data_IF_519063444489
#
_entry.id   IF_519063444489
#
_cell.length_a   1.000
_cell.length_b   1.000
_cell.length_c   1.000
_cell.angle_alpha   90.00
_cell.angle_beta   90.00
_cell.angle_gamma   90.00
#
_symmetry.space_group_name_H-M   'P 1'
#
loop_
_entity.id
_entity.type
_entity.pdbx_description
1 polymer ?
#
# COMPACT_ATOMS: atom_id res chain seq x y z
N UNK A 1 -30.81 5.65 9.57
CA UNK A 1 -29.15 5.83 10.16
C UNK A 1 -28.00 6.56 8.57
N UNK A 2 -28.20 7.43 9.05
CA UNK A 2 -27.26 8.28 8.02
C UNK A 2 -25.62 8.26 8.23
N UNK A 3 -25.23 7.19 7.58
CA UNK A 3 -24.18 6.48 7.50
C UNK A 3 -24.00 5.81 5.80
N UNK A 4 -23.61 7.02 4.93
CA UNK A 4 -23.75 6.87 3.60
C UNK A 4 -23.23 8.07 2.45
N UNK A 5 -23.00 8.94 3.27
CA UNK A 5 -22.33 10.29 2.10
C UNK A 5 -20.59 10.90 2.32
N UNK A 6 -20.43 10.81 3.41
CA UNK A 6 -18.71 10.85 3.93
C UNK A 6 -18.43 9.50 4.18
N UNK A 7 -18.19 8.85 3.05
CA UNK A 7 -17.24 7.95 2.74
C UNK A 7 -15.62 8.31 2.74
N UNK A 8 -14.91 7.79 2.91
CA UNK A 8 -13.33 8.00 2.49
C UNK A 8 -12.74 9.47 1.73
N UNK A 9 -13.69 10.21 0.96
CA UNK A 9 -13.13 11.63 0.52
C UNK A 9 -13.45 12.45 1.40
N UNK A 10 -14.67 12.35 2.45
CA UNK A 10 -15.46 13.26 3.04
C UNK A 10 -14.54 13.75 4.41
N UNK A 11 -14.23 12.47 5.27
CA UNK A 11 -13.38 12.34 6.48
C UNK A 11 -11.86 12.79 6.14
N UNK A 12 -10.87 12.34 4.95
CA UNK A 12 -9.65 12.52 4.61
C UNK A 12 -9.06 14.21 4.54
N UNK A 13 -10.39 14.43 3.57
CA UNK A 13 -10.08 16.14 3.15
C UNK A 13 -10.07 17.04 4.34
N UNK A 14 -11.23 16.47 5.19
CA UNK A 14 -11.07 17.62 6.16
C UNK A 14 -10.06 17.70 6.95
N UNK A 15 -9.43 16.17 7.36
CA UNK A 15 -8.20 16.03 7.92
C UNK A 15 -7.26 16.87 7.77
N UNK A 16 -6.74 16.36 6.30
CA UNK A 16 -5.95 17.00 5.20
C UNK A 16 -5.62 18.37 4.81
N UNK A 17 -6.67 19.19 4.75
CA UNK A 17 -7.03 20.53 4.51
C UNK A 17 -6.85 21.26 6.07
N UNK A 18 -6.97 20.83 7.44
CA UNK A 18 -6.79 21.23 8.25
C UNK A 18 -5.07 21.11 8.62
N UNK A 19 -4.21 20.17 7.83
CA UNK A 19 -3.00 19.71 8.29
C UNK A 19 -2.23 20.96 7.07
N UNK A 20 -2.89 21.52 6.08
CA UNK A 20 -1.93 22.24 4.50
C UNK A 20 -2.64 23.89 5.15
N UNK A 21 -3.61 24.06 6.13
CA UNK A 21 -4.00 25.38 6.79
C UNK A 21 -4.84 26.04 5.12
N UNK A 22 -5.78 25.24 4.66
CA UNK A 22 -7.05 25.34 3.81
C UNK A 22 -8.36 25.14 4.62
N UNK A 23 -9.28 26.07 4.42
CA UNK A 23 -11.02 26.47 4.67
C UNK A 23 -11.28 25.13 4.63
N UNK A 24 -12.08 24.69 5.54
CA UNK A 24 -13.10 23.43 4.75
C UNK A 24 -14.04 23.76 3.44
N UNK A 25 -14.65 25.01 3.68
CA UNK A 25 -15.76 25.41 2.84
C UNK A 25 -14.93 25.51 0.99
N UNK A 26 -14.16 25.76 1.27
CA UNK A 26 -13.31 26.17 -0.05
C UNK A 26 -12.54 24.58 -0.93
N UNK A 27 -12.77 23.81 -0.17
CA UNK A 27 -12.60 22.52 -0.49
C UNK A 27 -13.46 21.78 -1.72
N UNK A 28 -14.43 22.09 -1.39
CA UNK A 28 -15.94 21.47 -2.18
C UNK A 28 -16.02 22.19 -3.60
N UNK A 29 -15.16 23.86 -4.14
CA UNK A 29 -15.76 24.35 -5.09
C UNK A 29 -14.62 24.01 -5.96
N UNK A 30 -13.76 23.35 -6.13
CA UNK A 30 -12.48 23.03 -6.67
C UNK A 30 -12.20 22.24 -6.95
N UNK A 31 -12.28 21.40 -8.48
CA UNK A 31 -11.83 20.03 -8.35
C UNK A 31 -10.35 19.75 -8.64
N UNK A 32 -9.60 20.59 -8.86
CA UNK A 32 -8.33 21.15 -9.01
C UNK A 32 -7.31 20.79 -7.65
N UNK A 33 -8.38 21.56 -6.61
CA UNK A 33 -7.86 21.55 -5.08
C UNK A 33 -8.15 20.45 -4.36
N UNK A 34 -9.14 19.90 -5.05
CA UNK A 34 -9.44 18.47 -4.32
C UNK A 34 -8.75 17.08 -5.44
N UNK A 35 -8.55 17.30 -6.06
CA UNK A 35 -7.43 15.96 -6.88
C UNK A 35 -5.63 16.42 -5.78
N UNK A 36 -5.26 17.74 -6.00
CA UNK A 36 -4.35 18.22 -5.57
C UNK A 36 -4.17 17.56 -3.78
N UNK A 37 -5.01 17.28 -3.01
CA UNK A 37 -4.87 17.18 -1.78
C UNK A 37 -5.06 15.69 -2.05
N UNK A 38 -5.52 15.15 -2.97
CA UNK A 38 -5.34 13.08 -3.32
C UNK A 38 -4.26 12.93 -3.14
N UNK A 39 -3.39 14.02 -4.36
CA UNK A 39 -2.16 13.90 -4.46
C UNK A 39 -0.96 13.94 -3.60
N UNK A 40 -1.43 14.88 -2.90
CA UNK A 40 -0.58 15.43 -1.57
C UNK A 40 -0.75 13.80 -0.26
N UNK A 41 -1.84 13.34 -0.50
CA UNK A 41 -1.77 12.68 0.63
C UNK A 41 -0.87 11.32 -0.14
N UNK A 42 -1.53 10.79 -1.28
CA UNK A 42 -0.80 9.68 -1.91
C UNK A 42 0.96 9.65 -1.95
N UNK A 43 1.28 10.69 -2.32
CA UNK A 43 2.80 11.36 -2.01
C UNK A 43 3.12 10.75 -0.57
N UNK A 44 2.76 11.32 0.50
CA UNK A 44 2.41 11.03 1.58
C UNK A 44 2.90 9.41 2.09
N UNK A 45 1.80 8.84 1.94
CA UNK A 45 1.14 7.74 2.03
C UNK A 45 2.88 6.48 1.76
N UNK A 46 3.17 6.60 -0.10
CA UNK A 46 4.01 5.94 -0.33
C UNK A 46 5.14 6.48 0.20
N UNK A 47 5.30 7.73 0.34
CA UNK A 47 6.85 7.78 0.74
C UNK A 47 7.15 7.46 2.38
N UNK A 48 5.91 7.13 3.33
CA UNK A 48 6.09 7.08 4.48
C UNK A 48 6.07 5.04 4.45
N UNK A 49 5.81 4.40 3.28
CA UNK A 49 5.72 3.23 2.96
C UNK A 49 7.40 3.13 2.45
N UNK A 50 8.49 3.72 1.81
CA UNK A 50 9.35 4.00 1.10
C UNK A 50 10.10 3.86 2.15
N UNK A 51 9.60 4.63 3.15
CA UNK A 51 10.95 4.81 4.64
C UNK A 51 11.40 3.73 5.71
N UNK A 52 9.80 3.40 5.38
CA UNK A 52 9.61 1.80 5.80
C UNK A 52 10.51 0.52 5.58
N UNK A 53 10.39 0.53 4.35
CA UNK A 53 10.59 -0.62 3.18
C UNK A 53 12.58 -0.32 3.33
N UNK A 54 12.77 1.13 3.00
CA UNK A 54 14.84 1.45 3.52
C UNK A 54 15.07 0.64 5.62
N UNK A 55 14.11 1.09 6.31
CA UNK A 55 14.90 0.57 7.06
C UNK A 55 14.64 -0.57 7.45
N UNK A 56 13.78 -0.92 6.65
CA UNK A 56 13.89 -2.74 6.46
C UNK A 56 15.04 -3.57 5.69
N UNK A 57 15.10 -2.74 4.76
CA UNK A 57 16.17 -3.04 3.41
C UNK A 57 17.29 -3.55 4.09
N UNK A 58 18.23 -3.30 5.12
CA UNK A 58 19.86 -3.10 5.55
C UNK A 58 19.57 -4.38 6.56
N UNK A 59 18.18 -4.43 7.38
CA UNK A 59 18.02 -5.87 8.00
C UNK A 59 17.32 -7.04 7.19
N UNK A 60 17.27 -7.08 6.35
CA UNK A 60 16.70 -8.51 5.78
C UNK A 60 17.71 -9.53 6.03
N UNK A 61 17.13 -10.75 6.06
CA UNK A 61 17.41 -11.97 6.08
C UNK A 61 18.31 -12.14 4.70
N UNK A 62 19.69 -13.06 4.84
CA UNK A 62 20.14 -13.30 3.65
C UNK A 62 19.46 -14.35 2.13
N UNK A 63 18.78 -15.19 3.32
CA UNK A 63 17.83 -16.00 3.04
C UNK A 63 16.54 -15.35 2.15
N UNK A 64 16.59 -15.81 0.63
CA UNK A 64 15.19 -15.56 -0.17
C UNK A 64 14.13 -15.74 0.23
N UNK A 65 13.52 -16.64 1.03
CA UNK A 65 12.51 -17.05 1.16
C UNK A 65 12.21 -16.01 2.39
N UNK A 66 13.41 -16.24 3.63
CA UNK A 66 12.54 -15.28 4.98
C UNK A 66 12.82 -13.53 5.06
N UNK A 67 13.88 -13.72 3.45
CA UNK A 67 13.24 -11.90 2.73
C UNK A 67 12.29 -11.94 2.48
N UNK A 68 11.41 -12.75 1.68
CA UNK A 68 10.26 -12.36 0.91
C UNK A 68 9.41 -12.18 2.29
N UNK A 69 9.39 -12.99 3.22
CA UNK A 69 8.45 -12.85 3.99
C UNK A 69 8.38 -11.70 5.17
N UNK A 70 9.70 -11.37 5.41
CA UNK A 70 10.10 -10.16 6.01
C UNK A 70 9.45 -8.62 5.13
N UNK A 71 9.66 -9.19 4.16
CA UNK A 71 8.71 -7.46 3.50
C UNK A 71 7.31 -7.72 3.07
N UNK A 72 6.92 -9.13 2.96
CA UNK A 72 5.35 -8.87 2.81
C UNK A 72 5.08 -9.11 4.41
N UNK A 73 5.31 -9.38 5.13
CA UNK A 73 4.68 -8.97 6.33
C UNK A 73 4.94 -7.30 6.38
N UNK A 74 5.40 -6.67 6.45
CA UNK A 74 6.03 -5.58 6.70
C UNK A 74 4.51 -4.52 5.68
N UNK A 75 4.88 -4.59 4.41
CA UNK A 75 3.48 -4.43 3.84
C UNK A 75 2.47 -4.39 4.12
N UNK A 76 2.35 -5.69 4.72
CA UNK A 76 0.67 -6.04 5.06
C UNK A 76 0.46 -5.57 5.95
N UNK A 77 0.96 -5.42 7.31
CA UNK A 77 1.16 -4.52 8.50
C UNK A 77 0.90 -3.24 8.35
N UNK A 78 1.31 -2.72 7.36
CA UNK A 78 1.10 -1.19 6.95
C UNK A 78 -0.11 -1.01 6.32
N UNK A 79 -0.56 -1.96 5.48
CA UNK A 79 -2.14 -1.99 4.39
C UNK A 79 -2.90 -2.25 5.13
N UNK A 80 -3.22 -3.34 6.34
CA UNK A 80 -4.10 -3.04 7.11
C UNK A 80 -4.81 -2.42 8.18
N UNK A 81 -3.55 -1.50 8.85
CA UNK A 81 -3.73 -0.70 9.46
C UNK A 81 -4.27 0.32 9.49
N UNK A 82 -4.48 0.79 7.92
CA UNK A 82 -5.25 1.99 7.86
C UNK A 82 -6.11 1.49 6.03
N UNK A 83 -7.05 1.52 6.53
CA UNK A 83 -8.09 1.27 4.84
C UNK A 83 -8.39 2.15 4.26
N UNK A 84 -8.27 3.84 4.79
CA UNK A 84 -8.10 4.62 3.58
C UNK A 84 -7.57 5.25 3.18
N UNK A 85 -5.98 4.81 3.68
CA UNK A 85 -4.69 4.79 3.51
C UNK A 85 -4.79 4.18 2.19
N UNK A 86 -4.80 2.70 2.63
CA UNK A 86 -4.69 1.29 1.60
C UNK A 86 -5.31 1.58 0.83
N UNK A 87 -6.77 2.42 0.18
CA UNK A 87 -7.63 2.59 -0.64
C UNK A 87 -7.35 3.69 -1.61
N UNK A 88 -6.21 4.77 -0.88
CA UNK A 88 -5.71 5.48 -1.71
C UNK A 88 -4.65 5.27 -2.52
N UNK A 89 -3.38 4.52 -1.90
CA UNK A 89 -2.52 3.86 -2.62
C UNK A 89 -2.63 2.95 -3.60
N UNK A 90 -3.36 1.79 -2.92
CA UNK A 90 -3.56 0.27 -4.30
C UNK A 90 -4.74 -0.09 -4.94
N UNK A 91 -5.74 1.10 -4.77
CA UNK A 91 -7.29 1.24 -5.55
C UNK A 91 -7.62 2.44 -6.21
N UNK A 92 -8.11 2.08 -7.51
CA UNK A 92 -8.70 2.82 -8.35
C UNK A 92 -10.26 3.74 -7.31
N UNK A 93 -10.13 3.83 -6.14
CA UNK A 93 -11.30 4.26 -5.74
C UNK A 93 -11.88 5.51 -5.96
N UNK A 94 -10.98 6.86 -6.42
CA UNK A 94 -11.39 7.89 -6.70
C UNK A 94 -11.67 7.71 -8.03
N UNK A 95 -13.06 8.23 -8.68
CA UNK A 95 -13.00 8.34 -9.99
C UNK A 95 -12.60 9.65 -10.53
N UNK A 96 -11.36 9.59 -11.48
CA UNK A 96 -11.39 10.56 -12.00
C UNK A 96 -9.84 11.41 -11.49
N UNK A 97 -9.23 11.00 -10.15
CA UNK A 97 -8.17 10.89 -9.83
C UNK A 97 -7.06 9.92 -10.31
N UNK A 98 -5.74 10.74 -10.69
CA UNK A 98 -4.83 10.20 -11.10
C UNK A 98 -3.40 10.62 -10.82
N UNK A 99 -2.84 10.14 -9.93
CA UNK A 99 -1.69 10.63 -8.81
C UNK A 99 -0.21 11.34 -10.18
N UNK A 100 0.48 12.81 -9.81
CA UNK A 100 0.99 13.30 -10.52
C UNK A 100 2.27 12.30 -10.69
N UNK A 101 3.24 12.17 -11.69
CA UNK A 101 4.51 11.64 -11.66
C UNK A 101 5.54 11.86 -10.45
N UNK A 102 5.38 13.42 -9.91
CA UNK A 102 5.78 13.29 -8.51
C UNK A 102 5.51 12.34 -7.44
N UNK A 103 4.06 12.76 -7.60
CA UNK A 103 3.26 12.02 -6.42
C UNK A 103 3.40 10.21 -6.37
N UNK A 104 3.55 10.09 -7.56
CA UNK A 104 3.77 8.32 -7.78
C UNK A 104 5.21 7.82 -8.00
N UNK A 105 6.15 8.88 -8.15
CA UNK A 105 7.56 8.15 -7.64
C UNK A 105 7.89 7.34 -6.85
N UNK A 106 7.68 7.77 -5.46
CA UNK A 106 7.42 6.97 -4.07
C UNK A 106 6.83 5.49 -4.13
N UNK A 107 5.96 4.82 -4.94
CA UNK A 107 5.61 4.26 -5.20
C UNK A 107 6.37 2.89 -6.28
N UNK A 108 6.76 3.92 -7.09
CA UNK A 108 7.60 3.46 -8.16
C UNK A 108 9.19 3.05 -7.18
N UNK A 109 9.65 3.43 -6.73
CA UNK A 109 10.84 2.97 -5.69
C UNK A 109 10.59 1.74 -4.44
N UNK A 110 9.40 1.85 -4.51
CA UNK A 110 9.14 0.34 -3.50
C UNK A 110 8.82 -0.56 -4.47
N UNK A 111 8.37 -0.61 -5.68
CA UNK A 111 8.03 -1.79 -6.39
C UNK A 111 9.65 -2.17 -7.14
N UNK A 112 10.41 -1.18 -7.34
CA UNK A 112 11.73 -1.31 -7.79
C UNK A 112 12.74 -1.67 -6.92
N UNK A 113 12.59 -1.62 -5.20
CA UNK A 113 13.06 -2.11 -4.20
C UNK A 113 12.70 -3.52 -4.50
N UNK A 114 11.57 -3.89 -4.20
CA UNK A 114 10.57 -5.77 -4.16
C UNK A 114 11.35 -6.01 -4.94
N UNK A 115 11.62 -5.82 -6.73
CA UNK A 115 11.92 -5.96 -7.95
C UNK A 115 13.76 -6.64 -7.52
N UNK A 116 14.12 -5.44 -7.38
CA UNK A 116 15.74 -5.87 -6.81
C UNK A 116 16.13 -7.07 -5.96
N UNK A 117 14.67 -7.20 -5.16
CA UNK A 117 15.16 -8.36 -3.57
C UNK A 117 14.44 -9.47 -4.66
N UNK A 118 13.42 -9.42 -5.86
CA UNK A 118 13.72 -11.24 -6.74
C UNK A 118 14.49 -11.29 -7.06
N UNK A 119 15.48 -10.21 -8.16
CA UNK A 119 16.97 -10.29 -8.95
C UNK A 119 17.84 -10.63 -8.03
N UNK A 120 17.83 -10.65 -7.01
CA UNK A 120 19.15 -10.81 -5.51
C UNK A 120 18.79 -12.54 -5.64
N UNK A 121 17.46 -12.98 -5.90
CA UNK A 121 17.10 -14.07 -5.78
C UNK A 121 17.23 -15.51 -6.98
N UNK A 122 17.32 -14.13 -7.58
CA UNK A 122 17.23 -15.32 -9.35
C UNK A 122 15.48 -15.43 -10.20
N UNK A 123 14.78 -14.81 -8.94
CA UNK A 123 13.51 -14.70 -9.56
C UNK A 123 12.97 -13.68 -10.90
N UNK A 124 11.54 -14.38 -11.11
CA UNK A 124 11.30 -13.47 -12.90
C UNK A 124 10.54 -12.82 -12.27
N UNK A 125 10.09 -11.30 -13.57
CA UNK A 125 9.05 -10.51 -13.11
C UNK A 125 7.87 -10.99 -13.21
N UNK A 126 7.40 -12.51 -13.22
CA UNK A 126 6.30 -12.93 -13.33
C UNK A 126 5.90 -13.39 -11.83
N UNK A 127 7.22 -13.77 -10.97
CA UNK A 127 7.21 -14.13 -9.60
C UNK A 127 6.92 -13.31 -9.05
N UNK A 128 7.58 -12.19 -9.36
CA UNK A 128 6.85 -10.79 -8.17
C UNK A 128 5.32 -10.46 -9.11
N UNK A 129 4.57 -10.43 -9.84
CA UNK A 129 3.09 -10.29 -10.37
C UNK A 129 2.43 -11.01 -9.98
N UNK A 130 2.66 -11.92 -9.57
CA UNK A 130 2.30 -13.00 -8.73
C UNK A 130 2.23 -12.71 -6.86
N UNK A 131 3.75 -12.68 -6.63
CA UNK A 131 3.89 -11.89 -5.34
C UNK A 131 2.67 -10.80 -4.81
N UNK A 132 3.08 -10.06 -5.72
CA UNK A 132 1.95 -9.00 -5.43
C UNK A 132 0.49 -8.95 -5.32
N UNK A 133 -0.26 -9.89 -6.29
CA UNK A 133 -1.25 -10.15 -6.53
C UNK A 133 -1.91 -11.07 -5.53
N UNK A 134 -1.00 -11.90 -4.75
CA UNK A 134 -1.34 -12.52 -3.66
C UNK A 134 -1.66 -11.70 -2.49
N UNK A 135 -0.53 -11.17 -1.88
CA UNK A 135 -0.33 -9.78 -1.05
C UNK A 135 -1.69 -9.25 -0.84
N UNK A 136 -1.80 -8.97 -1.96
CA UNK A 136 -3.19 -7.77 -2.27
C UNK A 136 -4.31 -8.10 -1.56
N UNK A 137 -4.47 -9.44 -2.27
CA UNK A 137 -5.60 -10.24 -2.01
C UNK A 137 -5.79 -10.42 -0.24
N UNK A 138 -4.54 -10.68 0.04
CA UNK A 138 -4.75 -10.77 1.39
C UNK A 138 -5.26 -9.41 2.16
N UNK A 139 -4.64 -8.65 1.73
CA UNK A 139 -5.05 -7.11 2.60
C UNK A 139 -6.46 -6.79 1.98
N UNK A 140 -6.79 -7.48 0.98
CA UNK A 140 -8.00 -6.63 0.72
C UNK A 140 -9.45 -8.12 1.20
N UNK A 141 -8.77 -8.48 1.39
CA UNK A 141 -9.85 -9.93 2.19
C UNK A 141 -9.43 -9.90 3.55
N UNK A 142 -8.39 -9.03 5.02
CA UNK A 142 -8.42 -8.59 6.13
C UNK A 142 -9.35 -8.00 6.12
N UNK A 143 -9.23 -6.65 5.52
CA UNK A 143 -10.28 -5.31 5.48
C UNK A 143 -12.22 -5.50 4.70
N UNK A 144 -12.22 -6.89 3.89
CA UNK A 144 -13.40 -6.54 3.90
C UNK A 144 -14.07 -8.32 4.42
N UNK A 145 -13.80 -8.84 5.56
CA UNK A 145 -14.00 -10.01 5.89
C UNK A 145 -13.55 -9.70 7.51
N UNK A 146 -12.79 -9.34 8.24
CA UNK A 146 -12.54 -9.05 9.13
C UNK A 146 -11.64 -7.90 9.96
N UNK A 147 -12.30 -7.18 9.69
CA UNK A 147 -11.64 -5.48 9.90
C UNK A 147 -11.44 -5.29 11.24
N UNK A 148 -10.32 -4.79 11.63
CA UNK A 148 -9.64 -4.97 13.24
C UNK A 148 -9.05 -6.19 13.77
N UNK A 149 -9.31 -7.19 13.19
CA UNK A 149 -8.99 -8.96 13.64
C UNK A 149 -7.53 -8.94 12.31
N UNK A 150 -7.07 -10.12 12.18
CA UNK A 150 -6.12 -10.72 11.91
C UNK A 150 -6.16 -12.09 11.17
N UNK A 151 -7.03 -12.81 10.58
CA UNK A 151 -8.09 -13.76 10.23
C UNK A 151 -7.07 -14.10 8.92
N UNK A 152 -6.76 -13.28 8.18
CA UNK A 152 -6.02 -13.25 6.86
C UNK A 152 -4.78 -12.62 6.77
N UNK A 153 -4.09 -11.64 7.63
CA UNK A 153 -3.16 -11.07 7.65
C UNK A 153 -1.97 -12.20 8.60
N UNK A 154 -2.87 -13.39 9.43
CA UNK A 154 -1.85 -13.82 9.68
C UNK A 154 -1.16 -15.26 8.69
N UNK A 155 -1.96 -15.43 7.78
CA UNK A 155 -1.82 -16.54 6.38
C UNK A 155 -0.71 -15.78 6.00
N UNK A 156 0.16 -14.34 6.22
CA UNK A 156 1.42 -13.99 5.11
C UNK A 156 2.34 -15.02 5.33
N UNK A 157 2.87 -15.58 5.97
CA UNK A 157 3.81 -16.14 6.11
C UNK A 157 3.74 -17.51 5.54
N UNK A 158 2.57 -18.39 5.63
CA UNK A 158 2.16 -19.44 4.98
C UNK A 158 1.59 -19.23 3.05
N UNK A 159 1.66 -18.45 3.07
CA UNK A 159 0.98 -17.69 1.62
C UNK A 159 2.61 -17.30 0.77
N UNK A 160 3.46 -16.84 1.44
CA UNK A 160 4.70 -16.56 1.13
C UNK A 160 5.61 -18.02 1.00
N UNK A 161 5.53 -18.60 1.74
CA UNK A 161 6.04 -20.19 1.84
C UNK A 161 5.32 -20.81 0.68
N UNK A 162 4.30 -21.15 0.65
CA UNK A 162 3.68 -21.80 -1.32
C UNK A 162 4.22 -20.74 -2.10
N UNK A 163 4.12 -19.98 -2.12
CA UNK A 163 5.11 -18.78 -2.82
C UNK A 163 6.51 -19.44 -3.08
N UNK A 164 7.17 -19.60 -2.16
CA UNK A 164 8.41 -19.65 -2.29
C UNK A 164 9.03 -21.08 -2.78
N UNK A 165 8.03 -22.19 -2.21
CA UNK A 165 7.98 -23.74 -2.82
C UNK A 165 7.58 -23.51 -4.73
N UNK A 166 6.54 -22.85 -5.00
CA UNK A 166 6.12 -22.47 -5.95
C UNK A 166 7.69 -21.96 -7.22
N UNK A 167 8.07 -20.87 -6.50
CA UNK A 167 9.37 -20.22 -7.53
C UNK A 167 10.68 -21.10 -7.02
N UNK A 168 10.79 -22.63 -6.24
CA UNK A 168 11.97 -22.58 -6.35
C UNK A 168 13.58 -22.95 -5.10
N UNK A 169 12.61 -21.73 -4.31
CA UNK A 169 13.49 -21.21 -3.05
C UNK A 169 13.62 -22.27 -2.00
N UNK A 170 14.62 -22.38 -1.49
CA UNK A 170 14.89 -23.30 -0.58
C UNK A 170 14.79 -22.98 0.82
#
# INVERSE_FOLDING_TARGET
>A
MIAGEEGLAGLTLRQVAARVGMRAPSLYTHFDSKNAIYDAMFAQAWSECLVQYEELWDRLPSDGRESLKAVARSFVDFSVRDLPRHQLMNLRTIPGFEPSPEAYAPAVAVLEKTHQLFLRHGLTDEDLDLYVAVISGLIDAQHANDPGGQRWSRLVHRAIDMLADNFGLP
#
